data_IF_698586886392
#
_entry.id   IF_698586886392
#
_cell.length_a   1.000
_cell.length_b   1.000
_cell.length_c   1.000
_cell.angle_alpha   90.00
_cell.angle_beta   90.00
_cell.angle_gamma   90.00
#
_symmetry.space_group_name_H-M   'P 1'
#
loop_
_entity.id
_entity.type
_entity.pdbx_description
1 polymer ?
#
# COMPACT_ATOMS: atom_id res chain seq x y z
N UNK A 1 4.61 -2.44 -29.74
CA UNK A 1 3.88 -0.94 -29.52
C UNK A 1 3.90 -0.01 -28.69
N UNK A 2 3.90 1.12 -27.89
CA UNK A 2 3.32 1.87 -27.23
C UNK A 2 1.77 2.29 -27.13
N UNK A 3 0.92 1.51 -25.56
CA UNK A 3 -0.49 2.28 -25.18
C UNK A 3 -0.41 3.22 -24.74
N UNK A 4 -2.00 3.99 -24.72
CA UNK A 4 -2.37 4.71 -23.72
C UNK A 4 -2.95 4.39 -23.10
N UNK A 5 -3.51 5.14 -21.78
CA UNK A 5 -4.72 4.78 -21.15
C UNK A 5 -6.07 4.59 -21.27
N UNK A 6 -6.20 5.12 -22.34
CA UNK A 6 -7.34 5.22 -23.15
C UNK A 6 -7.43 4.03 -24.51
N UNK A 7 -6.26 3.45 -24.79
CA UNK A 7 -6.33 2.35 -25.62
C UNK A 7 -6.28 0.88 -25.16
N UNK A 8 -6.18 0.62 -23.49
CA UNK A 8 -6.58 -0.15 -22.48
C UNK A 8 -8.26 -0.02 -22.26
N UNK A 9 -8.97 1.33 -21.97
CA UNK A 9 -10.29 1.63 -21.58
C UNK A 9 -10.91 0.94 -22.81
N UNK A 10 -10.52 1.27 -24.09
CA UNK A 10 -11.40 0.96 -25.08
C UNK A 10 -11.25 -0.39 -25.77
N UNK A 11 -10.04 -0.88 -25.26
CA UNK A 11 -10.08 -2.59 -25.06
C UNK A 11 -10.75 -3.37 -24.04
N UNK A 12 -11.00 -2.96 -23.54
CA UNK A 12 -11.34 -3.41 -22.25
C UNK A 12 -13.63 -3.22 -22.14
N UNK A 13 -13.82 -1.95 -22.64
CA UNK A 13 -15.11 -1.39 -22.38
C UNK A 13 -16.36 -2.20 -22.69
N UNK A 14 -16.69 -2.86 -23.69
CA UNK A 14 -17.67 -3.68 -23.61
C UNK A 14 -17.35 -5.24 -23.42
N UNK A 15 -16.37 -6.10 -23.22
CA UNK A 15 -16.10 -7.07 -22.89
C UNK A 15 -16.23 -7.13 -20.80
N UNK A 16 -16.06 -5.84 -20.58
CA UNK A 16 -16.43 -5.51 -18.98
C UNK A 16 -17.44 -5.51 -19.35
N UNK A 17 -18.67 -4.82 -19.88
CA UNK A 17 -19.77 -4.34 -19.85
C UNK A 17 -20.81 -5.85 -19.59
N UNK A 18 -20.35 -6.60 -20.78
CA UNK A 18 -20.88 -7.70 -20.92
C UNK A 18 -20.64 -8.36 -19.41
N UNK A 19 -19.48 -8.62 -18.68
CA UNK A 19 -19.08 -9.21 -17.78
C UNK A 19 -20.05 -8.34 -16.26
N UNK A 20 -20.19 -7.50 -16.44
CA UNK A 20 -20.80 -6.45 -15.30
C UNK A 20 -22.70 -7.53 -15.43
N UNK A 21 -22.83 -7.32 -16.63
CA UNK A 21 -24.34 -7.88 -17.08
C UNK A 21 -24.26 -9.57 -15.89
N UNK A 22 -23.40 -9.98 -16.61
CA UNK A 22 -23.45 -10.99 -16.15
C UNK A 22 -22.76 -11.13 -14.32
N UNK A 23 -22.14 -10.80 -14.11
CA UNK A 23 -22.06 -10.07 -12.10
C UNK A 23 -23.71 -10.05 -11.99
N UNK A 24 -24.14 -9.37 -12.55
CA UNK A 24 -25.44 -8.41 -11.88
C UNK A 24 -26.61 -9.83 -11.88
N UNK A 25 -26.63 -10.51 -12.94
CA UNK A 25 -27.33 -11.92 -13.10
C UNK A 25 -27.00 -12.65 -11.83
N UNK A 26 -25.39 -12.96 -11.13
CA UNK A 26 -25.49 -13.62 -9.75
C UNK A 26 -25.50 -12.95 -9.21
N UNK A 27 -25.61 -11.73 -8.95
CA UNK A 27 -25.63 -11.00 -7.73
C UNK A 27 -27.39 -11.12 -7.15
N UNK A 28 -28.05 -10.36 -7.82
CA UNK A 28 -29.41 -10.19 -7.60
C UNK A 28 -29.64 -9.26 -6.30
N UNK A 29 -29.77 -9.51 -5.60
CA UNK A 29 -30.53 -9.49 -4.32
C UNK A 29 -29.79 -9.98 -2.73
N UNK A 30 -28.82 -10.69 -3.31
CA UNK A 30 -27.59 -11.43 -2.60
C UNK A 30 -26.96 -10.15 -1.66
N UNK A 31 -26.92 -10.59 -0.58
CA UNK A 31 -25.55 -10.15 0.59
C UNK A 31 -24.13 -10.36 0.24
N UNK A 32 -23.28 -9.33 0.05
CA UNK A 32 -21.70 -9.51 -0.43
C UNK A 32 -21.05 -9.73 0.67
N UNK A 33 -19.99 -10.81 1.18
CA UNK A 33 -18.72 -10.17 1.84
C UNK A 33 -17.82 -10.28 1.49
N UNK A 34 -16.61 -10.37 1.68
CA UNK A 34 -15.25 -10.85 1.39
C UNK A 34 -14.27 -10.90 2.68
N UNK A 35 -13.35 -12.14 2.30
CA UNK A 35 -12.09 -11.87 2.96
C UNK A 35 -10.54 -12.28 2.15
N UNK A 36 -10.01 -11.48 2.61
CA UNK A 36 -8.55 -11.41 1.65
C UNK A 36 -7.56 -12.14 2.84
N UNK A 37 -7.86 -12.52 3.65
CA UNK A 37 -6.83 -13.67 4.33
C UNK A 37 -7.25 -14.78 3.81
N UNK A 38 -8.51 -15.25 3.31
CA UNK A 38 -8.56 -16.33 2.83
C UNK A 38 -9.05 -16.31 1.45
N UNK A 39 -8.43 -15.76 0.60
CA UNK A 39 -8.91 -14.95 -0.76
C UNK A 39 -9.86 -15.55 -1.29
N UNK A 40 -11.07 -14.61 -0.50
CA UNK A 40 -12.85 -14.98 -1.51
C UNK A 40 -13.94 -13.86 -1.43
N UNK A 41 -14.37 -13.19 -2.22
CA UNK A 41 -15.82 -12.92 -2.46
C UNK A 41 -17.11 -13.52 -2.30
N UNK A 42 -18.07 -13.77 -1.36
CA UNK A 42 -18.96 -14.29 -0.91
C UNK A 42 -20.74 -13.50 -1.22
N UNK A 43 -21.19 -13.88 -2.25
CA UNK A 43 -22.65 -13.58 -3.05
C UNK A 43 -23.18 -14.65 -2.08
N UNK A 44 -24.13 -14.47 -1.03
CA UNK A 44 -24.59 -14.73 -0.63
C UNK A 44 -26.06 -14.90 -0.04
N UNK A 45 -26.27 -16.08 -0.72
CA UNK A 45 -27.54 -16.40 -1.51
C UNK A 45 -28.33 -18.17 -0.84
N UNK A 46 -29.39 -18.06 -0.78
CA UNK A 46 -29.57 -19.66 -0.89
C UNK A 46 -28.89 -21.46 -1.50
N UNK A 47 -28.02 -20.55 -2.94
CA UNK A 47 -27.12 -20.89 -3.65
C UNK A 47 -26.40 -20.16 -3.34
N UNK A 48 -25.88 -20.18 -2.14
CA UNK A 48 -24.08 -18.66 -2.32
C UNK A 48 -23.04 -19.35 -2.97
N UNK A 49 -22.53 -17.92 -3.98
CA UNK A 49 -21.63 -18.13 -4.39
C UNK A 49 -20.44 -17.11 -4.04
N UNK A 50 -19.03 -18.54 -4.43
CA UNK A 50 -17.82 -17.76 -3.92
C UNK A 50 -17.04 -17.77 -5.12
N UNK A 51 -16.23 -16.33 -5.03
CA UNK A 51 -15.34 -15.92 -6.46
C UNK A 51 -14.15 -15.27 -5.66
N UNK A 52 -12.95 -15.14 -6.45
CA UNK A 52 -11.79 -14.88 -6.43
C UNK A 52 -11.23 -13.50 -6.17
N UNK A 53 -11.23 -12.93 -5.36
CA UNK A 53 -11.05 -10.99 -5.46
C UNK A 53 -9.50 -11.08 -5.39
N UNK A 54 -9.47 -9.53 -6.08
CA UNK A 54 -8.30 -8.70 -6.50
C UNK A 54 -8.72 -7.77 -6.10
N UNK A 55 -7.92 -6.46 -5.05
CA UNK A 55 -8.09 -5.40 -5.14
C UNK A 55 -7.35 -4.80 -5.72
N UNK A 56 -7.63 -3.45 -6.40
CA UNK A 56 -7.02 -2.85 -7.16
C UNK A 56 -6.69 -1.37 -6.37
N UNK A 57 -7.31 -1.24 -5.53
CA UNK A 57 -6.78 0.54 -4.93
C UNK A 57 -7.93 1.23 -4.31
N UNK A 58 -8.22 1.85 -3.59
CA UNK A 58 -8.92 2.78 -2.62
C UNK A 58 -9.34 4.00 -3.39
N UNK A 59 -10.40 4.47 -3.74
CA UNK A 59 -10.82 5.77 -4.16
C UNK A 59 -11.56 6.51 -2.84
N UNK A 60 -11.21 7.72 -2.52
CA UNK A 60 -11.30 8.49 -1.15
C UNK A 60 -11.65 9.87 -2.15
N UNK A 61 -13.25 9.98 -1.70
CA UNK A 61 -14.09 11.54 -1.95
C UNK A 61 -13.74 11.99 -0.84
N UNK A 62 -13.23 11.98 0.42
CA UNK A 62 -12.61 12.79 1.60
C UNK A 62 -11.18 13.02 1.50
N UNK A 63 -10.50 12.39 1.40
CA UNK A 63 -9.12 13.05 0.72
C UNK A 63 -9.45 13.79 -0.69
N UNK A 64 -9.66 13.29 -1.91
CA UNK A 64 -9.30 13.41 -2.91
C UNK A 64 -8.62 12.98 -3.64
N UNK A 65 -8.05 11.53 -3.38
CA UNK A 65 -7.18 10.82 -4.19
C UNK A 65 -7.66 9.26 -4.47
N UNK A 66 -6.80 8.80 -5.42
CA UNK A 66 -6.77 7.48 -5.60
C UNK A 66 -5.43 6.69 -5.15
N UNK A 67 -5.80 5.88 -4.37
CA UNK A 67 -4.21 5.19 -3.64
C UNK A 67 -3.99 3.20 -4.45
N UNK A 68 -3.46 2.98 -5.08
CA UNK A 68 -3.47 2.03 -5.23
C UNK A 68 -3.13 0.30 -4.48
N UNK A 69 -3.47 -0.40 -4.47
CA UNK A 69 -3.19 -1.64 -3.65
C UNK A 69 -1.98 -2.04 -3.32
N UNK A 70 -0.85 -2.04 -4.13
CA UNK A 70 0.81 -1.93 -4.26
C UNK A 70 1.19 -1.04 -3.00
N UNK A 71 0.59 0.27 -2.90
CA UNK A 71 1.26 1.06 -1.73
C UNK A 71 1.10 0.64 -0.56
N UNK A 72 0.17 -0.42 -0.01
CA UNK A 72 0.02 -1.25 1.17
C UNK A 72 0.75 -2.54 1.28
N UNK A 73 1.84 -2.62 0.74
CA UNK A 73 2.45 -4.04 0.67
C UNK A 73 2.75 -4.66 1.65
N UNK A 74 2.25 -5.94 2.00
CA UNK A 74 2.21 -7.04 3.16
C UNK A 74 1.21 -6.83 4.32
N UNK A 75 0.32 -5.77 3.77
CA UNK A 75 -1.34 -5.69 4.35
C UNK A 75 -1.92 -6.78 3.51
N UNK A 76 -1.96 -7.02 2.30
CA UNK A 76 -2.95 -7.96 1.70
C UNK A 76 -1.89 -9.03 1.43
N UNK A 77 -1.64 -10.39 1.07
CA UNK A 77 -1.70 -10.94 0.30
C UNK A 77 -1.35 -11.08 -1.10
N UNK A 78 -0.13 -11.53 -1.83
CA UNK A 78 0.08 -11.11 -2.93
C UNK A 78 -0.86 -11.39 -3.91
N UNK A 79 -1.76 -12.41 -3.77
CA UNK A 79 -2.45 -13.36 -4.87
C UNK A 79 -3.80 -12.06 -5.01
N UNK A 80 -3.88 -11.39 -3.85
CA UNK A 80 -5.36 -10.20 -3.47
C UNK A 80 -4.89 -8.76 -4.45
N UNK A 81 -3.13 -8.51 -4.68
CA UNK A 81 -2.65 -7.56 -4.96
C UNK A 81 -2.20 -7.69 -6.59
N UNK A 82 -2.05 -9.16 -6.72
CA UNK A 82 -1.49 -9.71 -8.37
C UNK A 82 -2.07 -8.74 -9.64
N UNK A 83 -3.32 -8.62 -9.62
CA UNK A 83 -3.73 -7.74 -10.60
C UNK A 83 -3.44 -6.10 -10.94
N UNK A 84 -3.36 -5.48 -9.21
CA UNK A 84 -2.75 -3.96 -9.50
C UNK A 84 -1.08 -4.36 -9.79
N UNK A 85 -0.35 -5.06 -9.11
CA UNK A 85 1.03 -5.26 -9.77
C UNK A 85 1.10 -5.65 -11.39
N UNK A 86 0.22 -6.52 -11.46
CA UNK A 86 0.23 -6.73 -13.77
C UNK A 86 0.11 -4.85 -14.04
N UNK A 87 -0.99 -4.12 -13.30
CA UNK A 87 -1.30 -3.07 -14.04
C UNK A 87 0.15 -2.48 -13.96
N UNK A 88 0.34 -2.28 -13.34
CA UNK A 88 2.23 -1.45 -12.97
C UNK A 88 3.01 -1.71 -13.58
N UNK A 89 3.20 -3.04 -13.70
CA UNK A 89 3.87 -3.99 -14.88
C UNK A 89 3.56 -3.33 -16.18
N UNK A 90 2.32 -3.68 -16.86
CA UNK A 90 1.99 -3.31 -18.03
C UNK A 90 2.33 -1.60 -18.35
N UNK A 91 1.65 -1.11 -17.48
CA UNK A 91 1.92 0.69 -17.29
C UNK A 91 3.31 0.82 -17.61
N UNK A 92 4.49 0.34 -16.85
CA UNK A 92 6.08 0.29 -16.74
C UNK A 92 6.13 0.19 -18.31
N UNK A 93 6.16 -0.57 -19.06
CA UNK A 93 6.07 -1.49 -20.26
C UNK A 93 5.42 0.10 -21.16
N UNK A 94 4.46 0.29 -21.07
CA UNK A 94 3.77 1.21 -21.74
C UNK A 94 4.11 2.32 -21.97
N UNK A 95 4.21 3.29 -20.48
CA UNK A 95 4.65 4.20 -20.47
C UNK A 95 3.32 5.10 -20.21
N UNK A 96 2.93 4.16 -19.22
CA UNK A 96 1.64 4.80 -18.87
C UNK A 96 1.48 5.74 -17.41
N UNK A 97 1.25 6.51 -17.27
CA UNK A 97 2.00 6.99 -15.73
C UNK A 97 0.64 7.14 -14.38
N UNK A 98 -0.66 6.65 -15.16
CA UNK A 98 -1.91 6.83 -14.28
C UNK A 98 -2.02 5.17 -14.02
N UNK A 99 -1.04 3.95 -14.19
CA UNK A 99 -0.87 2.63 -14.05
C UNK A 99 0.29 2.68 -13.08
N UNK A 100 1.49 3.77 -13.15
CA UNK A 100 2.59 3.54 -12.58
C UNK A 100 2.60 4.18 -11.18
N UNK A 101 1.97 5.78 -11.07
CA UNK A 101 1.77 6.43 -9.83
C UNK A 101 1.01 5.88 -8.98
N UNK A 102 1.77 5.98 -7.65
CA UNK A 102 1.43 5.55 -6.54
C UNK A 102 0.14 5.88 -6.05
N UNK A 103 0.44 7.64 -5.84
CA UNK A 103 -1.53 7.80 -5.86
C UNK A 103 -2.02 8.98 -6.69
N UNK A 104 -2.94 8.95 -6.84
CA UNK A 104 -3.55 9.97 -7.42
C UNK A 104 -4.17 10.97 -7.34
N UNK A 105 -4.48 11.92 -7.69
CA UNK A 105 -5.69 13.51 -7.64
C UNK A 105 -6.84 12.46 -7.87
N UNK A 106 -8.01 12.76 -7.27
CA UNK A 106 -9.08 11.90 -7.78
C UNK A 106 -10.13 12.73 -9.20
N UNK A 107 -10.18 12.76 -9.50
CA UNK A 107 -10.73 13.04 -10.64
C UNK A 107 -12.35 12.11 -11.19
N UNK A 108 -13.12 12.41 -12.14
CA UNK A 108 -14.43 11.78 -12.06
C UNK A 108 -14.00 10.46 -12.77
N UNK A 109 -14.88 9.47 -12.84
CA UNK A 109 -14.97 8.68 -13.52
C UNK A 109 -13.39 7.76 -13.14
N UNK A 110 -12.79 8.32 -12.60
CA UNK A 110 -10.82 8.12 -12.12
C UNK A 110 -10.85 6.59 -12.44
N UNK A 111 -11.27 6.03 -10.81
CA UNK A 111 -11.69 4.77 -10.18
C UNK A 111 -11.99 3.85 -11.26
N UNK A 112 -12.68 4.11 -12.08
CA UNK A 112 -13.30 3.36 -13.05
C UNK A 112 -12.80 3.40 -14.32
N UNK A 113 -12.05 4.22 -14.91
CA UNK A 113 -11.06 4.47 -16.17
C UNK A 113 -9.81 3.17 -15.69
N UNK A 114 -9.25 3.67 -14.53
CA UNK A 114 -8.04 2.06 -14.21
C UNK A 114 -8.72 1.19 -14.10
N UNK A 115 -9.91 1.10 -13.65
CA UNK A 115 -10.34 -0.16 -13.21
C UNK A 115 -10.25 -1.07 -14.59
N UNK A 116 -10.97 -0.43 -15.96
CA UNK A 116 -11.06 -0.66 -17.44
C UNK A 116 -9.68 -1.18 -17.69
N UNK A 117 -8.95 -0.34 -17.69
CA UNK A 117 -7.60 -0.14 -18.33
C UNK A 117 -6.43 -1.94 -17.62
N UNK A 118 -7.11 -1.81 -15.84
CA UNK A 118 -6.39 -3.11 -15.67
C UNK A 118 -7.02 -4.24 -16.15
N UNK A 119 -8.27 -3.92 -16.73
CA UNK A 119 -9.05 -5.04 -17.08
C UNK A 119 -8.76 -5.75 -18.54
N UNK A 120 -8.01 -4.82 -19.37
CA UNK A 120 -7.11 -5.50 -20.47
C UNK A 120 -6.33 -5.74 -20.61
N UNK A 121 -5.49 -5.57 -19.21
CA UNK A 121 -4.00 -6.20 -19.16
C UNK A 121 -3.97 -7.51 -18.52
N UNK A 122 -4.95 -7.72 -17.45
CA UNK A 122 -4.81 -8.67 -16.36
C UNK A 122 -5.96 -10.07 -17.22
N UNK A 123 -6.94 -9.55 -18.14
CA UNK A 123 -8.05 -10.38 -18.42
C UNK A 123 -8.75 -10.76 -17.26
N UNK A 124 -9.18 -10.31 -16.38
CA UNK A 124 -10.31 -10.27 -15.15
C UNK A 124 -10.81 -9.34 -15.75
N UNK A 125 -12.45 -9.63 -16.12
CA UNK A 125 -13.73 -8.50 -17.00
C UNK A 125 -14.81 -8.24 -16.16
N UNK A 126 -14.74 -8.83 -14.82
CA UNK A 126 -15.58 -8.86 -13.95
C UNK A 126 -15.40 -7.87 -12.77
N UNK A 127 -15.68 -6.88 -12.27
CA UNK A 127 -15.53 -5.80 -11.15
C UNK A 127 -16.55 -5.77 -9.87
N UNK A 128 -16.29 -5.23 -8.84
CA UNK A 128 -17.07 -4.61 -7.91
C UNK A 128 -16.58 -3.40 -6.70
N UNK A 129 -17.18 -2.23 -6.84
CA UNK A 129 -17.28 -1.48 -6.20
C UNK A 129 -17.46 -1.82 -4.50
N UNK A 130 -16.75 -1.83 -3.66
CA UNK A 130 -17.06 -2.33 -2.25
C UNK A 130 -16.86 -1.01 -0.80
N UNK A 131 -17.85 -0.71 -0.30
CA UNK A 131 -18.10 0.44 0.03
C UNK A 131 -17.00 0.30 1.43
N UNK A 132 -15.97 0.48 1.62
CA UNK A 132 -14.81 0.17 3.10
C UNK A 132 -15.54 1.03 4.34
N UNK A 133 -15.88 1.97 4.10
CA UNK A 133 -16.28 2.78 5.07
C UNK A 133 -15.91 4.61 4.88
N UNK A 134 -16.48 5.32 5.69
CA UNK A 134 -15.60 6.46 5.98
C UNK A 134 -15.67 7.38 4.50
N UNK A 135 -16.59 7.16 3.45
CA UNK A 135 -15.93 7.67 2.12
C UNK A 135 -15.30 7.36 1.25
N UNK A 136 -14.38 6.18 1.58
CA UNK A 136 -13.45 4.98 0.75
C UNK A 136 -14.41 3.94 0.12
N UNK A 137 -14.08 3.77 -0.57
CA UNK A 137 -14.53 2.97 -1.58
C UNK A 137 -13.40 1.94 -2.63
N UNK A 138 -13.53 0.94 -2.17
CA UNK A 138 -12.27 0.07 -2.85
C UNK A 138 -12.80 -1.13 -4.04
N UNK A 139 -11.78 -0.65 -4.67
CA UNK A 139 -12.42 -1.30 -6.44
C UNK A 139 -12.14 -2.82 -6.34
N UNK A 140 -12.44 -3.86 -6.83
CA UNK A 140 -12.33 -5.01 -6.85
C UNK A 140 -12.14 -5.34 -8.33
N UNK A 141 -11.65 -6.46 -8.46
CA UNK A 141 -11.79 -7.68 -10.10
C UNK A 141 -12.21 -8.90 -9.21
N UNK A 142 -13.10 -9.65 -9.69
CA UNK A 142 -13.77 -10.76 -9.46
C UNK A 142 -13.40 -11.67 -10.55
N UNK A 143 -13.05 -12.88 -10.11
CA UNK A 143 -12.38 -13.74 -11.34
C UNK A 143 -13.55 -15.41 -10.79
N UNK A 144 -13.69 -16.70 -11.70
CA UNK A 144 -14.48 -17.75 -11.39
C UNK A 144 -15.09 -18.43 -12.20
N UNK A 145 -15.66 -19.41 -12.21
CA UNK A 145 -15.99 -20.01 -13.29
C UNK A 145 -17.31 -19.90 -13.76
N UNK A 146 -17.97 -19.30 -12.39
CA UNK A 146 -19.48 -19.06 -13.04
C UNK A 146 -19.82 -17.73 -13.34
N UNK A 147 -18.65 -16.96 -13.92
CA UNK A 147 -18.62 -15.63 -14.51
C UNK A 147 -18.25 -15.66 -16.09
N UNK A 148 -17.59 -16.86 -16.33
CA UNK A 148 -17.32 -17.27 -17.93
C UNK A 148 -18.43 -16.55 -18.83
N UNK A 149 -18.89 -16.70 -19.85
CA UNK A 149 -19.65 -16.13 -20.73
C UNK A 149 -20.07 -17.22 -22.06
N UNK A 150 -21.58 -17.49 -21.99
CA UNK A 150 -22.35 -18.27 -23.12
C UNK A 150 -21.26 -18.22 -24.38
N UNK A 151 -21.83 -18.53 -25.53
CA UNK A 151 -21.71 -18.05 -26.81
C UNK A 151 -21.87 -16.68 -27.22
N UNK A 152 -21.46 -16.15 -27.40
CA UNK A 152 -21.79 -14.67 -28.23
C UNK A 152 -23.16 -14.74 -28.91
N UNK A 153 -24.74 -13.70 -28.86
CA UNK A 153 -25.19 -13.47 -29.41
C UNK A 153 -25.94 -12.36 -29.72
N UNK A 154 -26.59 -12.28 -31.03
CA UNK A 154 -26.70 -10.47 -31.77
C UNK A 154 -27.15 -9.82 -30.53
N UNK A 155 -28.20 -10.20 -30.05
CA UNK A 155 -29.17 -9.35 -29.01
C UNK A 155 -28.50 -8.88 -27.89
N UNK A 156 -27.38 -10.06 -27.15
CA UNK A 156 -26.60 -9.59 -25.87
C UNK A 156 -25.13 -8.36 -26.44
N UNK A 157 -24.57 -8.62 -27.98
CA UNK A 157 -24.02 -7.79 -28.30
C UNK A 157 -24.17 -6.67 -28.35
N UNK A 158 -25.35 -6.74 -28.95
CA UNK A 158 -26.20 -5.09 -29.47
C UNK A 158 -26.66 -4.49 -28.11
N UNK A 159 -26.77 -4.98 -27.15
CA UNK A 159 -27.49 -4.23 -25.44
C UNK A 159 -25.85 -3.82 -24.81
N UNK A 160 -24.94 -4.78 -25.24
CA UNK A 160 -23.61 -4.58 -24.54
C UNK A 160 -22.93 -2.83 -25.34
N UNK A 161 -23.26 -3.22 -25.94
CA UNK A 161 -22.99 -1.94 -27.15
C UNK A 161 -23.15 -1.25 -27.19
N UNK A 162 -24.47 -0.85 -27.01
CA UNK A 162 -25.38 0.24 -26.91
C UNK A 162 -25.21 1.11 -25.33
N UNK A 163 -25.12 -0.16 -24.10
CA UNK A 163 -25.26 0.03 -23.00
C UNK A 163 -23.81 1.04 -22.68
N UNK A 164 -22.56 0.40 -23.35
CA UNK A 164 -21.41 0.62 -22.75
C UNK A 164 -21.08 2.03 -23.60
N UNK A 165 -21.95 2.22 -24.75
CA UNK A 165 -21.52 3.95 -25.50
C UNK A 165 -22.36 4.92 -24.27
N UNK A 166 -23.33 4.76 -23.71
CA UNK A 166 -24.06 5.82 -23.03
C UNK A 166 -23.38 5.93 -21.90
N UNK A 167 -21.84 5.47 -21.29
CA UNK A 167 -21.06 5.95 -20.51
C UNK A 167 -19.98 6.90 -20.99
N UNK A 168 -20.11 7.23 -22.47
CA UNK A 168 -19.09 8.12 -22.95
C UNK A 168 -17.70 8.23 -22.46
N UNK A 169 -17.48 6.65 -22.26
CA UNK A 169 -15.91 6.38 -21.53
C UNK A 169 -15.11 5.65 -22.88
N UNK A 170 -16.03 5.53 -24.02
CA UNK A 170 -14.96 4.48 -25.31
C UNK A 170 -15.06 6.16 -25.71
N UNK A 171 -13.22 5.99 -26.71
CA UNK A 171 -13.22 7.12 -27.28
C UNK A 171 -12.79 6.44 -28.91
N UNK A 172 -12.22 5.38 -28.99
CA UNK A 172 -12.14 4.85 -29.93
C UNK A 172 -12.77 3.60 -30.79
N UNK A 173 -14.20 3.75 -30.92
CA UNK A 173 -15.18 2.98 -30.63
C UNK A 173 -14.60 1.60 -32.01
N UNK A 174 -13.97 1.55 -33.03
CA UNK A 174 -13.30 0.69 -34.27
C UNK A 174 -12.50 -0.54 -33.50
N UNK A 175 -11.61 0.29 -32.03
CA UNK A 175 -10.69 -0.92 -31.62
C UNK A 175 -11.73 -1.40 -30.35
N UNK A 176 -12.64 -0.67 -29.74
CA UNK A 176 -13.84 -1.36 -28.75
C UNK A 176 -14.12 -2.59 -29.72
N UNK A 177 -14.92 -2.10 -30.71
CA UNK A 177 -15.76 -3.23 -31.33
C UNK A 177 -14.38 -4.51 -31.97
N UNK A 178 -13.61 -4.18 -32.58
CA UNK A 178 -12.59 -5.64 -32.65
C UNK A 178 -11.97 -6.25 -31.66
N UNK A 179 -11.84 -5.62 -30.28
CA UNK A 179 -11.03 -6.50 -29.16
C UNK A 179 -11.93 -7.37 -28.37
N UNK A 180 -13.47 -6.59 -28.41
CA UNK A 180 -14.66 -7.02 -28.24
C UNK A 180 -14.84 -8.80 -29.00
N UNK A 181 -14.95 -8.32 -30.33
CA UNK A 181 -15.33 -9.47 -31.25
C UNK A 181 -14.37 -10.54 -31.07
N UNK A 182 -13.00 -9.89 -30.75
CA UNK A 182 -11.95 -11.46 -30.76
C UNK A 182 -12.04 -11.93 -29.45
N UNK A 183 -12.27 -11.26 -28.60
CA UNK A 183 -12.75 -11.91 -27.05
C UNK A 183 -13.90 -12.83 -26.95
N UNK A 184 -14.47 -12.43 -27.75
CA UNK A 184 -16.07 -12.99 -27.27
C UNK A 184 -15.77 -14.03 -28.56
N UNK A 185 -15.57 -14.17 -29.34
CA UNK A 185 -15.12 -15.45 -30.69
C UNK A 185 -16.46 -14.94 -31.70
N UNK A 186 -16.38 -13.75 -31.67
CA UNK A 186 -17.23 -13.46 -32.94
C UNK A 186 -16.19 -12.99 -34.23
N UNK A 187 -16.65 -12.87 -35.35
CA UNK A 187 -16.15 -13.03 -36.30
C UNK A 187 -16.55 -11.30 -36.53
N UNK A 188 -15.14 -10.31 -37.11
CA UNK A 188 -15.63 -9.32 -37.63
C UNK A 188 -14.93 -9.32 -38.93
N UNK A 189 -15.95 -8.51 -39.97
CA UNK A 189 -15.63 -8.25 -41.07
C UNK A 189 -15.92 -6.82 -41.44
N UNK A 190 -14.48 -5.66 -41.89
CA UNK A 190 -14.70 -4.37 -42.59
C UNK A 190 -14.74 -4.09 -44.21
N UNK A 191 -15.54 -3.93 -44.07
CA UNK A 191 -16.08 -3.08 -45.48
C UNK A 191 -15.48 -2.06 -45.96
N UNK A 192 -15.79 -0.74 -44.93
CA UNK A 192 -14.90 0.54 -45.07
C UNK A 192 -14.62 0.61 -43.83
N UNK A 193 -13.45 1.92 -42.85
CA UNK A 193 -13.80 2.20 -41.90
C UNK A 193 -15.43 2.86 -41.35
N UNK A 194 -16.35 3.21 -42.19
CA UNK A 194 -17.17 3.43 -41.67
C UNK A 194 -18.38 2.29 -41.75
N UNK A 195 -18.19 1.05 -42.19
CA UNK A 195 -18.98 -0.13 -41.79
C UNK A 195 -18.16 -1.55 -41.54
N UNK A 196 -18.70 -2.02 -40.73
CA UNK A 196 -18.29 -3.26 -40.11
C UNK A 196 -19.64 -4.03 -40.02
N UNK A 197 -19.52 -5.78 -40.29
CA UNK A 197 -20.57 -6.92 -40.05
C UNK A 197 -19.90 -7.44 -38.75
N UNK A 198 -20.73 -7.76 -37.22
CA UNK A 198 -20.01 -9.09 -36.67
C UNK A 198 -20.95 -10.10 -36.30
N UNK A 199 -20.71 -10.77 -36.79
CA UNK A 199 -21.61 -12.31 -37.31
C UNK A 199 -20.59 -13.38 -35.70
N UNK A 200 -21.90 -13.60 -34.63
CA UNK A 200 -21.95 -14.57 -34.14
C UNK A 200 -23.36 -15.53 -34.46
N UNK A 201 -23.15 -16.82 -33.66
CA UNK A 201 -23.97 -18.27 -33.95
C UNK A 201 -25.32 -18.06 -34.15
N UNK A 202 -25.87 -17.43 -33.66
CA UNK A 202 -26.87 -16.43 -34.29
C UNK A 202 -27.61 -16.26 -35.41
N UNK A 203 -26.96 -14.97 -35.87
CA UNK A 203 -27.25 -14.04 -36.69
C UNK A 203 -25.98 -12.86 -36.90
N UNK A 204 -25.93 -11.80 -37.53
CA UNK A 204 -25.08 -10.86 -37.41
C UNK A 204 -25.65 -9.51 -36.80
N UNK A 205 -24.76 -8.41 -36.72
CA UNK A 205 -24.84 -7.10 -36.47
C UNK A 205 -24.24 -6.24 -37.80
N UNK A 206 -24.59 -5.12 -38.35
CA UNK A 206 -24.10 -4.25 -39.39
C UNK A 206 -23.98 -3.17 -38.42
N UNK A 207 -22.61 -2.70 -38.47
CA UNK A 207 -22.69 -1.52 -37.41
C UNK A 207 -21.66 -0.25 -38.47
N UNK A 208 -22.64 0.50 -38.59
CA UNK A 208 -22.13 2.06 -38.78
C UNK A 208 -21.28 2.95 -38.22
N UNK A 209 -19.90 3.48 -38.49
CA UNK A 209 -19.30 4.63 -37.93
C UNK A 209 -18.95 6.24 -38.82
N UNK A 210 -19.39 6.89 -37.71
CA UNK A 210 -18.84 8.37 -38.35
C UNK A 210 -18.31 9.10 -36.97
N UNK A 211 -17.06 9.72 -37.70
CA UNK A 211 -16.01 10.01 -36.84
C UNK A 211 -15.13 9.61 -35.98
N UNK A 212 -15.06 8.02 -36.35
CA UNK A 212 -14.59 6.72 -35.44
C UNK A 212 -15.77 6.10 -34.44
N UNK A 213 -16.68 6.68 -34.57
CA UNK A 213 -17.79 6.40 -33.26
C UNK A 213 -19.17 5.67 -34.03
N UNK A 214 -19.37 4.68 -33.09
CA UNK A 214 -20.79 4.14 -33.45
C UNK A 214 -21.72 5.00 -33.61
N UNK A 215 -22.57 5.09 -34.93
CA UNK A 215 -23.49 5.76 -35.26
C UNK A 215 -24.76 5.18 -35.62
N UNK A 216 -25.07 3.99 -35.71
CA UNK A 216 -25.89 2.92 -36.35
C UNK A 216 -25.73 1.12 -35.46
N UNK A 217 -26.40 0.35 -35.52
CA UNK A 217 -26.05 -0.81 -35.26
C UNK A 217 -27.81 -1.19 -35.68
N UNK A 218 -27.67 -2.24 -36.45
CA UNK A 218 -28.87 -2.89 -37.07
C UNK A 218 -28.45 -4.41 -37.68
N UNK A 219 -29.63 -5.50 -37.18
CA UNK A 219 -29.56 -6.64 -37.75
C UNK A 219 -29.22 -7.22 -39.30
N UNK A 220 -28.24 -7.96 -39.71
CA UNK A 220 -27.37 -8.00 -40.85
C UNK A 220 -27.89 -9.52 -41.00
N UNK A 221 -27.34 -9.86 -42.17
CA UNK A 221 -26.73 -11.19 -42.80
C UNK A 221 -25.32 -11.92 -42.24
N UNK A 222 -25.39 -12.90 -42.14
CA UNK A 222 -24.31 -13.70 -41.39
C UNK A 222 -23.03 -13.65 -42.89
N UNK A 223 -21.92 -13.16 -42.57
CA UNK A 223 -20.73 -13.22 -43.73
C UNK A 223 -19.79 -14.39 -43.61
N UNK A 224 -19.96 -15.13 -42.77
CA UNK A 224 -18.92 -16.25 -42.58
C UNK A 224 -19.62 -17.84 -41.93
N UNK A 225 -19.48 -18.93 -42.29
CA UNK A 225 -19.93 -20.28 -42.03
C UNK A 225 -19.86 -20.35 -40.26
N UNK A 226 -20.07 -21.60 -39.89
CA UNK A 226 -19.96 -22.07 -38.33
C UNK A 226 -18.73 -22.47 -38.63
N UNK A 227 -17.93 -23.15 -39.50
CA UNK A 227 -16.81 -22.95 -39.42
C UNK A 227 -15.76 -22.15 -39.10
N UNK A 228 -15.67 -20.91 -39.45
CA UNK A 228 -15.38 -19.85 -39.45
C UNK A 228 -15.38 -19.26 -38.14
N UNK A 229 -16.77 -19.29 -37.59
CA UNK A 229 -16.81 -19.27 -36.52
C UNK A 229 -16.68 -20.00 -35.05
N UNK A 230 -16.16 -21.49 -35.49
CA UNK A 230 -15.94 -22.72 -34.60
C UNK A 230 -14.18 -22.04 -34.14
N UNK A 231 -13.70 -21.27 -35.31
CA UNK A 231 -12.00 -20.51 -35.39
C UNK A 231 -11.85 -19.37 -34.39
N UNK A 232 -13.10 -18.81 -34.75
CA UNK A 232 -13.17 -17.66 -33.99
C UNK A 232 -13.18 -17.82 -32.37
N UNK A 233 -14.07 -18.38 -32.21
CA UNK A 233 -14.35 -19.08 -30.77
C UNK A 233 -12.82 -20.17 -30.17
N UNK A 234 -12.57 -20.69 -30.68
CA UNK A 234 -11.48 -21.71 -30.21
C UNK A 234 -10.35 -20.65 -29.98
N UNK A 235 -9.91 -19.67 -31.11
CA UNK A 235 -8.92 -18.27 -30.68
C UNK A 235 -9.18 -17.58 -29.62
N UNK A 236 -10.70 -17.23 -29.46
CA UNK A 236 -10.96 -16.89 -28.20
C UNK A 236 -10.81 -17.40 -27.23
N UNK A 237 -10.90 -18.23 -26.91
CA UNK A 237 -10.87 -19.14 -25.74
C UNK A 237 -8.81 -19.79 -25.57
N UNK A 238 -8.10 -19.23 -26.61
CA UNK A 238 -6.60 -19.58 -26.68
C UNK A 238 -6.16 -18.57 -25.63
N UNK A 239 -6.80 -17.12 -26.06
CA UNK A 239 -6.11 -16.30 -25.46
C UNK A 239 -6.81 -16.09 -24.33
N UNK A 240 -7.80 -16.28 -23.56
CA UNK A 240 -8.56 -16.65 -22.41
C UNK A 240 -7.81 -17.10 -22.09
N UNK A 241 -6.88 -18.58 -22.10
CA UNK A 241 -6.60 -19.23 -21.64
C UNK A 241 -4.67 -19.16 -21.68
N UNK A 242 -4.67 -17.89 -22.56
CA UNK A 242 -3.11 -17.79 -22.40
C UNK A 242 -2.91 -16.52 -21.44
N UNK A 243 -3.92 -15.42 -20.98
CA UNK A 243 -4.29 -14.69 -19.92
C UNK A 243 -4.18 -15.19 -19.09
N UNK A 244 -4.80 -16.51 -18.31
CA UNK A 244 -4.99 -16.86 -17.06
C UNK A 244 -3.73 -17.69 -16.98
N UNK A 245 -2.82 -18.57 -18.03
CA UNK A 245 -1.42 -18.86 -17.30
C UNK A 245 -0.73 -17.72 -17.40
N UNK A 246 -0.82 -16.71 -17.87
CA UNK A 246 0.35 -15.95 -17.61
C UNK A 246 0.14 -15.37 -16.48
N UNK A 247 -0.85 -14.45 -15.86
CA UNK A 247 -1.58 -14.50 -14.72
C UNK A 247 -0.92 -15.82 -13.61
N UNK A 248 -0.96 -16.82 -13.67
CA UNK A 248 -0.78 -17.98 -12.78
C UNK A 248 0.37 -18.09 -12.87
N UNK A 249 1.07 -17.75 -13.33
CA UNK A 249 2.37 -17.65 -13.72
C UNK A 249 3.34 -16.34 -12.95
N UNK A 250 2.50 -15.07 -13.22
CA UNK A 250 2.94 -14.05 -12.57
C UNK A 250 2.83 -14.19 -10.62
N UNK A 251 1.26 -14.76 -10.54
CA UNK A 251 1.36 -14.81 -9.15
C UNK A 251 2.09 -16.00 -8.74
N UNK A 252 2.38 -16.87 -9.41
CA UNK A 252 3.26 -18.36 -8.80
C UNK A 252 5.01 -17.84 -8.27
N UNK A 253 5.59 -17.03 -9.18
CA UNK A 253 6.26 -16.10 -9.09
C UNK A 253 6.82 -15.14 -8.10
N UNK A 254 5.28 -14.22 -7.94
CA UNK A 254 5.14 -13.50 -6.56
C UNK A 254 5.31 -14.01 -5.15
N UNK A 255 4.25 -15.42 -5.46
CA UNK A 255 4.22 -16.15 -3.99
C UNK A 255 5.54 -16.66 -3.70
N UNK A 256 6.48 -17.44 -4.69
CA UNK A 256 7.79 -18.13 -4.61
C UNK A 256 8.65 -16.66 -3.93
N UNK A 257 8.78 -15.57 -4.47
CA UNK A 257 9.35 -15.02 -3.83
C UNK A 257 8.95 -13.92 -2.55
N UNK A 258 7.92 -13.77 -2.10
CA UNK A 258 7.43 -13.45 -0.78
C UNK A 258 7.86 -14.73 -0.17
N UNK A 259 7.43 -15.90 -0.08
CA UNK A 259 8.08 -16.91 0.84
C UNK A 259 9.67 -16.94 0.82
N UNK A 260 10.21 -16.71 0.35
CA UNK A 260 11.75 -16.61 0.13
C UNK A 260 12.32 -15.33 0.69
N UNK A 261 11.62 -13.98 1.17
CA UNK A 261 11.61 -13.11 1.87
C UNK A 261 11.57 -13.02 3.08
N UNK A 262 10.55 -13.98 3.83
CA UNK A 262 9.71 -14.66 4.63
C UNK A 262 10.76 -15.68 5.41
N UNK A 263 11.21 -16.63 4.36
CA UNK A 263 11.91 -17.37 5.36
C UNK A 263 13.79 -16.63 5.57
N UNK A 264 13.70 -15.94 4.74
CA UNK A 264 14.90 -15.29 5.13
C UNK A 264 15.22 -14.34 6.27
N UNK A 265 13.79 -13.56 6.49
CA UNK A 265 13.52 -13.21 7.40
C UNK A 265 13.72 -13.41 9.11
N UNK A 266 13.00 -14.67 8.91
CA UNK A 266 12.91 -15.98 9.74
C UNK A 266 14.18 -16.33 10.29
N UNK A 267 14.82 -16.74 8.95
CA UNK A 267 16.61 -17.59 9.41
C UNK A 267 17.11 -15.94 10.29
N UNK A 268 17.01 -14.93 9.78
CA UNK A 268 17.66 -13.67 10.33
C UNK A 268 17.42 -13.08 11.71
N UNK A 269 16.24 -13.30 11.64
CA UNK A 269 16.14 -13.21 13.00
C UNK A 269 16.07 -14.31 14.20
N UNK A 270 16.55 -15.74 13.97
CA UNK A 270 16.91 -17.21 14.38
C UNK A 270 18.61 -16.26 14.45
N UNK A 271 18.64 -16.17 13.93
CA UNK A 271 20.35 -16.36 14.13
C UNK A 271 20.58 -15.19 15.16
N UNK A 272 19.53 -13.80 15.07
CA UNK A 272 19.69 -12.90 15.99
C UNK A 272 19.96 -13.08 17.22
N UNK A 273 18.34 -14.14 17.29
CA UNK A 273 18.14 -14.44 18.67
C UNK A 273 19.13 -15.95 19.18
N UNK A 274 19.77 -16.60 18.38
CA UNK A 274 21.06 -17.31 18.85
C UNK A 274 22.41 -16.44 19.69
N UNK A 275 22.54 -15.75 18.41
CA UNK A 275 23.64 -14.38 18.54
C UNK A 275 23.44 -13.80 20.11
N UNK A 276 22.33 -13.21 20.89
CA UNK A 276 21.48 -12.90 21.61
C UNK A 276 21.97 -13.80 22.96
N UNK A 277 21.62 -14.97 22.64
CA UNK A 277 21.81 -16.22 23.71
C UNK A 277 22.94 -16.15 23.86
N UNK A 278 24.15 -16.03 22.96
CA UNK A 278 25.94 -16.74 23.26
C UNK A 278 26.23 -15.70 23.97
N UNK A 279 25.75 -14.30 23.55
CA UNK A 279 25.98 -13.06 24.20
C UNK A 279 25.74 -13.17 25.63
N UNK A 280 24.59 -13.49 26.00
CA UNK A 280 24.28 -13.44 27.22
C UNK A 280 24.73 -14.82 28.17
N UNK A 281 24.91 -15.92 27.47
CA UNK A 281 25.96 -16.95 28.29
C UNK A 281 27.18 -16.67 28.19
N UNK A 282 28.13 -15.72 27.74
CA UNK A 282 29.49 -15.16 27.85
C UNK A 282 29.35 -14.36 29.06
N UNK A 283 28.66 -13.08 28.73
CA UNK A 283 28.47 -12.14 29.65
C UNK A 283 28.32 -13.23 31.11
N UNK A 284 27.43 -13.97 31.09
CA UNK A 284 27.02 -15.11 32.88
C UNK A 284 28.39 -15.67 33.33
N UNK A 285 29.38 -16.33 32.31
CA UNK A 285 30.35 -17.20 32.05
C UNK A 285 31.69 -15.75 32.88
N UNK A 286 31.64 -14.34 32.23
CA UNK A 286 32.88 -13.22 32.80
C UNK A 286 31.93 -12.73 34.41
N UNK A 287 30.41 -13.02 34.46
CA UNK A 287 30.30 -12.18 35.62
C UNK A 287 30.82 -13.44 36.95
N UNK A 288 30.60 -14.63 36.54
CA UNK A 288 30.72 -15.59 37.23
C UNK A 288 32.35 -16.03 37.61
N UNK A 289 33.19 -15.63 36.44
CA UNK A 289 34.68 -15.49 37.07
C UNK A 289 34.71 -14.66 37.72
N UNK A 290 34.39 -13.48 37.35
CA UNK A 290 34.60 -12.00 38.42
C UNK A 290 34.47 -12.52 39.58
N UNK A 291 33.28 -12.92 39.97
CA UNK A 291 32.57 -13.70 41.28
C UNK A 291 33.68 -14.34 41.75
N UNK A 292 34.05 -15.03 41.37
CA UNK A 292 35.13 -16.55 41.94
C UNK A 292 36.50 -15.99 42.20
N UNK A 293 36.61 -14.61 41.07
CA UNK A 293 38.37 -14.05 41.70
C UNK A 293 38.10 -12.99 42.69
N UNK A 294 37.08 -12.44 43.30
CA UNK A 294 36.48 -11.78 44.06
C UNK A 294 36.71 -12.24 45.09
N UNK A 295 35.63 -13.93 45.37
CA UNK A 295 35.70 -14.57 46.39
C UNK A 295 37.06 -15.28 46.47
N UNK A 296 38.11 -15.01 46.07
CA UNK A 296 39.89 -15.66 46.04
C UNK A 296 40.56 -14.60 46.43
N UNK A 297 40.29 -13.39 46.09
CA UNK A 297 40.94 -12.15 46.63
C UNK A 297 40.21 -12.17 48.32
N UNK A 298 38.94 -12.15 48.84
CA UNK A 298 38.64 -11.83 49.53
C UNK A 298 38.82 -12.85 50.88
N UNK A 299 39.58 -14.61 50.05
CA UNK A 299 39.74 -15.21 50.95
C UNK A 299 41.70 -15.06 51.22
N UNK A 300 42.18 -14.18 50.59
CA UNK A 300 43.69 -14.05 50.59
C UNK A 300 44.03 -13.04 51.78
N UNK A 301 42.79 -12.35 51.35
CA UNK A 301 43.22 -10.56 52.35
C UNK A 301 42.72 -11.08 53.87
N UNK A 302 41.66 -12.09 53.83
CA UNK A 302 41.21 -12.79 55.40
C UNK A 302 42.46 -13.49 55.98
N UNK A 303 43.40 -14.32 55.06
CA UNK A 303 44.30 -15.04 55.14
C UNK A 303 45.97 -14.24 55.68
N UNK A 304 45.54 -12.89 55.18
CA UNK A 304 46.85 -11.88 55.24
C UNK A 304 46.51 -11.17 56.83
N UNK A 305 44.65 -10.69 56.99
CA UNK A 305 44.62 -10.33 58.53
C UNK A 305 44.72 -11.38 59.43
N UNK A 306 44.13 -12.72 58.99
CA UNK A 306 44.91 -13.96 60.07
C UNK A 306 46.60 -14.07 60.69
N UNK A 307 47.23 -13.84 59.41
CA UNK A 307 48.29 -13.89 59.44
C UNK A 307 48.93 -12.66 60.29
N UNK A 308 48.49 -11.14 60.44
CA UNK A 308 49.21 -9.88 61.03
C UNK A 308 48.46 -9.90 62.31
N UNK A 309 47.26 -10.69 63.03
CA UNK A 309 46.99 -11.31 63.85
C UNK A 309 47.97 -12.62 64.34
N UNK A 310 48.43 -12.81 64.33
CA UNK A 310 49.39 -13.94 64.55
C UNK A 310 50.01 -12.97 64.88
N UNK A 311 50.56 -12.45 64.00
CA UNK A 311 52.41 -12.16 63.88
C UNK A 311 51.70 -10.66 65.22
N UNK A 312 50.79 -10.46 65.49
CA UNK A 312 50.86 -9.38 66.54
C UNK A 312 50.67 -10.16 67.91
N UNK A 313 49.67 -11.41 68.17
CA UNK A 313 49.65 -11.90 69.35
C UNK A 313 50.96 -12.43 69.48
N UNK A 314 52.16 -12.99 68.77
CA UNK A 314 53.42 -13.20 68.83
C UNK A 314 54.38 -11.98 68.97
N UNK A 315 54.18 -10.84 68.50
CA UNK A 315 54.71 -9.60 69.07
C UNK A 315 54.51 -8.95 70.28
N UNK A 316 52.65 -8.77 70.78
CA UNK A 316 52.33 -9.22 72.05
C UNK A 316 53.41 -10.13 73.49
N UNK A 317 53.65 -11.20 72.70
CA UNK A 317 54.03 -12.32 73.54
C UNK A 317 55.58 -11.71 74.02
N UNK A 318 56.11 -11.62 72.90
CA UNK A 318 57.38 -10.97 72.76
C UNK A 318 57.80 -10.31 73.60
N UNK A 319 56.72 -8.90 73.73
CA UNK A 319 57.00 -7.97 74.43
C UNK A 319 56.62 -8.02 75.78
N UNK A 320 55.67 -8.91 76.06
CA UNK A 320 55.56 -9.07 77.27
C UNK A 320 56.65 -10.60 78.09
N UNK A 321 57.63 -11.17 77.43
CA UNK A 321 59.08 -11.41 77.93
C UNK A 321 59.86 -10.71 77.90
N UNK A 322 59.90 -9.69 77.13
CA UNK A 322 60.95 -8.46 77.41
C UNK A 322 60.59 -7.61 78.30
N UNK A 323 59.19 -6.94 78.88
CA UNK A 323 59.15 -6.29 79.92
C UNK A 323 59.47 -7.33 81.42
N UNK A 324 59.62 -8.98 81.40
CA UNK A 324 60.64 -9.05 82.08
C UNK A 324 61.97 -9.13 82.37
N UNK A 325 62.51 -8.38 81.27
CA UNK A 325 64.04 -8.19 81.53
C UNK A 325 64.66 -6.51 81.04
N UNK A 326 64.91 -6.19 82.32
CA UNK A 326 65.95 -5.11 82.32
C UNK A 326 65.82 -3.47 81.58
N UNK A 327 65.27 -3.07 82.49
CA UNK A 327 65.41 -1.32 82.47
C UNK A 327 66.85 -0.76 82.46
N UNK A 328 67.28 0.22 81.70
CA UNK A 328 68.40 0.90 82.13
C UNK A 328 68.51 2.30 80.93
N UNK A 329 68.50 3.42 81.63
CA UNK A 329 68.72 4.15 80.81
C UNK A 329 69.79 5.08 80.49
N UNK A 330 69.96 5.54 78.98
CA UNK A 330 70.71 6.57 78.73
C UNK A 330 70.53 7.53 77.53
N UNK A 331 70.93 8.65 77.76
CA UNK A 331 70.56 9.98 77.35
C UNK A 331 71.65 10.53 76.34
N UNK A 332 71.60 10.78 75.19
CA UNK A 332 72.04 12.12 74.28
C UNK A 332 71.58 12.35 73.17
N UNK A 333 70.54 13.46 72.97
CA UNK A 333 71.10 14.59 72.42
C UNK A 333 71.59 14.45 71.01
N UNK A 334 70.83 15.23 69.97
CA UNK A 334 71.66 16.41 69.41
C UNK A 334 70.21 16.42 68.01
N UNK A 335 70.05 17.64 67.42
CA UNK A 335 69.45 17.68 65.99
C UNK A 335 70.09 18.09 64.87
N UNK A 336 70.19 17.57 63.57
CA UNK A 336 69.89 18.77 62.24
C UNK A 336 69.46 17.80 61.23
N UNK A 337 68.34 18.57 61.08
CA UNK A 337 67.88 19.47 59.65
C UNK A 337 68.92 18.51 58.06
N UNK A 338 68.30 18.38 57.21
CA UNK A 338 67.09 19.00 56.79
C UNK A 338 65.54 17.81 56.00
N UNK A 339 64.32 18.14 55.92
CA UNK A 339 63.24 17.41 54.94
C UNK A 339 63.09 17.82 54.44
N UNK A 340 62.94 17.64 52.78
CA UNK A 340 62.44 17.73 51.96
C UNK A 340 60.52 17.63 51.77
N UNK A 341 59.21 18.81 51.04
CA UNK A 341 58.20 18.38 52.08
C UNK A 341 57.52 17.62 51.14
N UNK A 342 56.10 18.40 51.79
CA UNK A 342 54.65 18.43 51.44
C UNK A 342 54.07 16.87 52.07
N UNK A 343 54.29 16.78 53.25
CA UNK A 343 53.74 15.93 53.77
C UNK A 343 53.45 16.98 55.39
N UNK A 344 52.24 17.22 55.10
CA UNK A 344 51.36 18.34 56.39
C UNK A 344 49.86 17.97 56.68
N UNK A 345 49.86 17.37 57.79
CA UNK A 345 48.60 17.34 58.60
C UNK A 345 47.86 18.48 58.88
N UNK A 346 46.54 18.39 58.71
CA UNK A 346 46.01 20.49 59.11
C UNK A 346 46.28 20.64 60.20
N UNK A 347 45.43 21.94 60.63
CA UNK A 347 45.93 22.71 61.85
C UNK A 347 44.82 22.48 63.00
N UNK A 348 44.69 22.99 64.06
CA UNK A 348 44.28 22.61 65.04
C UNK A 348 43.00 23.91 65.43
N UNK A 349 43.03 24.68 64.31
CA UNK A 349 41.82 25.87 64.33
C UNK A 349 40.79 25.52 63.73
N UNK A 350 40.85 24.21 62.62
CA UNK A 350 40.13 24.11 62.03
C UNK A 350 38.29 23.38 63.01
N UNK A 351 37.44 24.81 63.06
CA UNK A 351 36.07 24.23 63.43
C UNK A 351 35.21 23.47 62.58
N UNK A 352 34.63 22.51 62.96
CA UNK A 352 33.76 21.86 61.77
C UNK A 352 32.46 21.80 61.57
N UNK A 353 32.70 22.72 60.65
CA UNK A 353 31.15 22.88 59.12
C UNK A 353 30.48 21.79 59.13
N UNK A 354 28.88 22.50 59.45
CA UNK A 354 28.03 21.36 59.75
C UNK A 354 27.38 21.01 58.54
N UNK A 355 27.24 19.98 57.49
CA UNK A 355 26.72 20.03 56.10
C UNK A 355 25.11 20.09 56.36
N UNK A 356 24.12 20.63 55.46
CA UNK A 356 22.69 20.75 55.60
C UNK A 356 22.46 20.56 54.06
N UNK A 357 21.66 19.90 54.02
CA UNK A 357 20.82 19.78 52.80
C UNK A 357 19.74 20.75 52.42
N UNK A 358 19.38 21.31 51.37
CA UNK A 358 18.58 22.60 50.89
C UNK A 358 18.42 22.85 49.83
N UNK A 359 17.37 23.04 48.95
CA UNK A 359 17.37 22.94 47.96
C UNK A 359 16.72 24.16 47.10
N UNK A 360 16.32 24.89 46.21
CA UNK A 360 15.97 25.94 45.60
C UNK A 360 15.83 27.52 45.44
N UNK A 361 15.89 28.00 45.05
CA UNK A 361 15.78 28.53 43.03
C UNK A 361 16.24 29.66 42.63
N UNK A 362 16.17 30.03 41.80
CA UNK A 362 16.31 31.10 40.81
C UNK A 362 17.17 31.98 40.80
N UNK A 363 17.68 32.48 40.10
CA UNK A 363 18.13 34.03 39.17
C UNK A 363 18.71 34.19 38.08
N UNK A 364 18.21 34.79 36.89
CA UNK A 364 19.03 35.68 35.64
C UNK A 364 20.55 35.42 35.50
N UNK A 365 21.38 35.53 34.88
CA UNK A 365 20.87 35.85 33.34
C UNK A 365 21.63 36.99 32.67
N UNK A 366 22.27 36.81 31.17
CA UNK A 366 23.17 38.28 30.93
C UNK A 366 23.88 38.61 31.04
N UNK A 367 25.36 39.54 30.43
CA UNK A 367 25.57 39.61 29.08
C UNK A 367 27.16 39.55 28.50
N UNK A 368 27.12 40.25 27.60
CA UNK A 368 28.70 40.35 26.67
C UNK A 368 29.61 39.72 26.67
N UNK A 369 30.40 39.83 25.95
CA UNK A 369 30.36 40.09 24.26
C UNK A 369 31.10 38.96 23.21
N UNK A 370 30.97 38.66 22.27
CA UNK A 370 30.89 39.57 20.72
C UNK A 370 32.90 39.62 20.66
N UNK A 371 32.86 39.24 19.38
CA UNK A 371 33.17 39.15 18.30
C UNK A 371 33.08 38.07 17.27
N UNK A 372 33.92 37.77 15.79
CA UNK A 372 34.18 38.91 14.96
C UNK A 372 33.25 38.20 13.27
N UNK A 373 33.29 38.91 12.09
CA UNK A 373 32.49 39.18 10.78
C UNK A 373 33.00 37.70 10.07
N UNK A 374 31.77 37.61 9.05
CA UNK A 374 31.79 36.68 7.78
C UNK A 374 31.74 37.71 6.80
N UNK A 375 32.13 37.59 5.52
CA UNK A 375 32.60 37.78 4.85
C UNK A 375 31.27 37.82 3.49
N UNK A 376 30.25 39.01 2.64
CA UNK A 376 29.39 38.93 1.49
C UNK A 376 29.85 37.96 0.39
N UNK A 377 28.56 37.84 -0.03
CA UNK A 377 28.75 37.24 -2.04
C UNK A 377 27.42 38.18 -2.78
N UNK A 378 27.99 38.56 -3.64
CA UNK A 378 26.80 39.85 -4.58
C UNK A 378 25.64 39.65 -4.75
N UNK A 379 24.58 40.39 -4.98
CA UNK A 379 23.41 40.12 -5.57
C UNK A 379 23.18 41.01 -6.61
N UNK A 380 22.71 40.98 -7.82
CA UNK A 380 22.59 41.85 -8.94
C UNK A 380 20.91 42.31 -9.32
N UNK A 381 20.79 43.57 -9.21
CA UNK A 381 19.32 44.13 -9.30
C UNK A 381 18.77 43.80 -10.80
N UNK A 382 17.30 43.65 -10.76
CA UNK A 382 16.47 43.85 -11.62
C UNK A 382 15.55 44.60 -11.17
N UNK A 383 14.91 45.88 -12.01
CA UNK A 383 14.03 46.78 -11.45
C UNK A 383 12.73 46.54 -12.18
N UNK A 384 11.90 46.04 -11.75
CA UNK A 384 10.16 46.20 -11.98
C UNK A 384 9.46 47.38 -12.21
N UNK A 385 9.42 47.49 -13.88
CA UNK A 385 8.24 49.22 -14.04
C UNK A 385 6.90 48.12 -14.18
N UNK A 386 5.87 48.83 -13.90
CA UNK A 386 4.88 48.30 -13.80
C UNK A 386 3.65 49.41 -15.24
N UNK A 387 3.40 48.54 -16.45
CA UNK A 387 2.24 49.21 -16.88
C UNK A 387 1.04 48.28 -16.86
N UNK A 388 -0.13 49.46 -17.00
CA UNK A 388 -1.28 49.00 -16.65
C UNK A 388 -2.01 49.03 -18.25
N UNK A 389 -2.79 48.15 -18.18
CA UNK A 389 -3.30 47.94 -19.69
C UNK A 389 -4.53 47.15 -18.89
N UNK A 390 -5.66 48.27 -19.55
CA UNK A 390 -7.51 47.69 -19.65
C UNK A 390 -7.24 46.65 -20.28
N UNK A 391 -7.95 45.62 -20.01
CA UNK A 391 -9.19 45.16 -21.59
C UNK A 391 -10.17 44.80 -20.91
N UNK A 392 -11.52 44.88 -21.97
CA UNK A 392 -12.61 44.24 -22.24
C UNK A 392 -13.25 43.33 -21.34
N UNK A 393 -13.87 43.03 -20.90
CA UNK A 393 -14.79 41.42 -20.34
C UNK A 393 -15.78 41.41 -21.65
N UNK A 394 -15.42 40.70 -22.72
CA UNK A 394 -16.54 40.23 -23.23
C UNK A 394 -17.16 38.96 -23.39
N UNK A 395 -18.51 38.80 -22.67
CA UNK A 395 -19.19 38.08 -22.50
C UNK A 395 -19.86 36.95 -23.88
N UNK A 396 -18.87 35.93 -24.18
CA UNK A 396 -18.91 34.94 -24.98
C UNK A 396 -20.12 34.13 -24.63
N UNK A 397 -21.34 33.90 -25.11
CA UNK A 397 -22.11 32.55 -24.83
C UNK A 397 -22.11 30.99 -25.10
N UNK A 398 -20.84 30.41 -24.63
CA UNK A 398 -21.08 28.96 -24.75
C UNK A 398 -22.66 28.20 -24.33
N UNK A 399 -23.37 28.25 -25.98
CA UNK A 399 -24.28 27.94 -25.68
C UNK A 399 -24.57 25.95 -25.79
N UNK A 400 -24.97 25.28 -24.80
CA UNK A 400 -25.04 23.83 -24.35
C UNK A 400 -25.63 22.95 -25.56
N UNK A 401 -24.38 22.39 -26.11
CA UNK A 401 -24.66 21.43 -26.96
C UNK A 401 -25.80 20.39 -26.47
N UNK A 402 -26.82 20.13 -26.34
CA UNK A 402 -27.84 19.48 -26.01
C UNK A 402 -27.71 17.71 -27.72
N UNK A 403 -27.10 17.00 -27.28
CA UNK A 403 -26.79 15.60 -28.14
C UNK A 403 -28.60 15.21 -28.20
N UNK A 404 -28.29 14.80 -29.63
CA UNK A 404 -29.75 14.61 -30.13
C UNK A 404 -30.20 12.94 -29.74
N UNK A 405 -31.17 12.79 -29.19
CA UNK A 405 -32.12 11.37 -28.52
C UNK A 405 -32.16 10.38 -29.03
N UNK A 406 -31.17 9.64 -29.07
CA UNK A 406 -31.26 7.95 -29.53
C UNK A 406 -32.93 7.91 -29.71
N UNK A 407 -33.28 7.52 -30.92
CA UNK A 407 -34.60 6.45 -30.96
C UNK A 407 -35.01 5.10 -30.64
N UNK A 408 -34.66 4.92 -29.27
CA UNK A 408 -35.21 3.64 -29.15
C UNK A 408 -36.87 3.56 -28.89
N UNK A 409 -37.18 2.61 -29.85
CA UNK A 409 -38.46 2.13 -30.33
C UNK A 409 -39.02 1.65 -28.91
N UNK A 410 -39.31 2.08 -27.97
CA UNK A 410 -40.06 1.44 -26.75
C UNK A 410 -40.61 2.72 -25.52
N UNK A 411 -41.67 3.07 -25.30
CA UNK A 411 -41.93 3.64 -24.18
C UNK A 411 -41.26 3.44 -23.02
N UNK A 412 -40.39 4.50 -22.53
CA UNK A 412 -40.10 5.01 -21.41
C UNK A 412 -40.89 4.97 -20.14
N UNK A 413 -40.23 4.71 -19.07
CA UNK A 413 -40.77 5.33 -17.58
C UNK A 413 -40.46 6.66 -17.23
N UNK A 414 -41.36 7.38 -16.06
CA UNK A 414 -41.67 8.02 -16.12
C UNK A 414 -40.40 8.35 -15.04
N UNK A 415 -39.55 8.76 -15.03
CA UNK A 415 -38.27 8.90 -14.21
C UNK A 415 -38.67 10.06 -13.11
N UNK A 416 -38.68 10.71 -13.15
CA UNK A 416 -39.62 12.24 -12.90
C UNK A 416 -39.95 11.74 -11.37
N UNK A 417 -41.36 11.12 -11.65
CA UNK A 417 -42.48 10.38 -10.92
C UNK A 417 -41.63 9.28 -9.43
N UNK A 418 -40.99 8.32 -10.13
CA UNK A 418 -39.75 7.47 -9.22
C UNK A 418 -39.15 8.34 -8.27
N UNK A 419 -38.72 9.47 -8.66
CA UNK A 419 -37.44 10.37 -7.61
C UNK A 419 -38.29 10.83 -6.97
N UNK A 420 -39.68 11.38 -6.85
CA UNK A 420 -40.36 11.97 -5.91
C UNK A 420 -41.08 10.75 -4.76
N UNK A 421 -41.49 9.72 -5.24
CA UNK A 421 -41.62 8.85 -4.34
C UNK A 421 -40.53 8.31 -3.97
N UNK A 422 -39.20 8.02 -4.56
CA UNK A 422 -38.12 8.13 -3.79
C UNK A 422 -37.60 8.67 -2.12
N UNK A 423 -37.73 10.38 -2.51
CA UNK A 423 -37.80 11.34 -1.65
C UNK A 423 -38.23 11.57 -0.32
N UNK A 424 -39.48 10.45 -0.81
CA UNK A 424 -40.65 10.36 0.85
C UNK A 424 -40.56 8.74 0.61
N UNK A 425 -39.69 8.18 0.76
CA UNK A 425 -39.50 6.75 1.32
C UNK A 425 -39.32 6.59 2.78
N UNK A 426 -39.52 6.19 3.40
CA UNK A 426 -38.87 6.43 5.35
C UNK A 426 -37.56 5.37 4.86
N UNK A 427 -36.43 5.93 5.33
CA UNK A 427 -35.35 5.07 5.09
C UNK A 427 -34.87 4.22 5.83
N UNK A 428 -34.98 3.06 5.56
CA UNK A 428 -34.40 1.82 6.33
C UNK A 428 -33.22 1.82 6.75
N UNK A 429 -32.72 1.62 8.34
CA UNK A 429 -31.46 1.29 9.11
C UNK A 429 -31.15 0.37 8.14
N UNK A 430 -29.60 0.49 7.58
CA UNK A 430 -29.22 -0.88 6.68
C UNK A 430 -27.65 -0.74 8.26
N UNK A 431 -27.96 -1.68 8.92
CA UNK A 431 -27.09 -1.72 10.14
C UNK A 431 -25.39 -2.10 9.51
N UNK A 432 -24.69 -0.65 9.08
CA UNK A 432 -23.28 -0.68 8.98
C UNK A 432 -22.53 -2.13 9.83
N UNK A 433 -22.24 -2.68 9.36
CA UNK A 433 -21.12 -4.19 9.87
C UNK A 433 -19.79 -2.84 9.79
N UNK A 434 -19.32 -2.39 10.72
CA UNK A 434 -17.81 -2.12 10.97
C UNK A 434 -17.04 -3.74 11.92
N UNK A 435 -15.96 -3.97 11.22
CA UNK A 435 -15.57 -5.49 11.28
C UNK A 435 -13.93 -5.56 10.76
N UNK A 436 -13.96 -5.08 9.36
CA UNK A 436 -12.91 -5.05 8.50
C UNK A 436 -11.93 -3.82 7.81
N UNK A 437 -12.52 -3.56 6.70
CA UNK A 437 -11.56 -1.89 6.20
C UNK A 437 -11.28 -1.45 7.14
N UNK A 438 -11.67 -0.68 7.97
CA UNK A 438 -11.47 0.22 9.46
C UNK A 438 -10.36 -0.24 9.82
N UNK A 439 -10.34 -1.52 10.04
CA UNK A 439 -8.68 -1.81 10.74
C UNK A 439 -7.23 -1.60 9.33
N UNK A 440 -7.77 -1.94 8.02
CA UNK A 440 -6.67 -1.78 7.15
C UNK A 440 -6.65 -0.33 6.72
N UNK A 441 -7.31 0.12 6.55
CA UNK A 441 -7.62 1.62 6.01
C UNK A 441 -7.44 2.70 6.69
N UNK A 442 -7.71 2.88 8.37
CA UNK A 442 -7.08 3.52 9.16
C UNK A 442 -8.69 4.73 9.41
N UNK A 443 -9.88 4.02 9.65
CA UNK A 443 -11.49 4.37 9.69
C UNK A 443 -12.08 4.23 11.15
#
# INVERSE_FOLDING_TARGET
>A
MTKTLQDLIDESIFISTEYQARLAELTGDSEWSVDFSAPSFTLSSDDSVALSPYLLGTESESRGSWIWSWQELGHFPDSVVSAAIQAREAGSQHGISELTTDELVLEDGLARRLTLATKAVTGIYAHYPVQAGAGVRAWLLLDGDLLELEAPTVNRMGRVMAQALQTGTAVNHLKAVDSYARLRGAHIEWDTEATAVITATDGALRLWFDEGKISGIEPAEPTVDADELNRCAAHAASLREQMRSERSEVERIAASEAAQHSAAREEAAAREAAEREEAAARQAEAEAAAQREAEQEAREEAARAERKAAEREAAEREAREAEEVEGTTTTDRVYTDVSDPYDQDPRDDAQPGRVTTGSFDDAVVADEFEQIETEEVQEAPATTERETVEVEETEESHEAYKPAAFRVAGEAPDLEAEREEAEHAPKKETKEKKGFFSRFFGL
#
